data_IF_900152329638
#
_entry.id   IF_900152329638
#
_cell.length_a   1.000
_cell.length_b   1.000
_cell.length_c   1.000
_cell.angle_alpha   90.00
_cell.angle_beta   90.00
_cell.angle_gamma   90.00
#
_symmetry.space_group_name_H-M   'P 1'
#
loop_
_entity.id
_entity.type
_entity.pdbx_description
1 polymer ?
#
# COMPACT_ATOMS: atom_id res chain seq x y z
N UNK A 1 35.57 6.82 17.18
CA UNK A 1 34.15 6.95 17.13
C UNK A 1 33.74 6.53 15.33
N UNK A 2 33.36 5.78 15.11
CA UNK A 2 32.94 5.14 14.16
C UNK A 2 32.06 5.77 13.49
N UNK A 3 31.74 5.98 12.11
CA UNK A 3 30.58 6.82 11.42
C UNK A 3 30.01 5.36 10.98
N UNK A 4 28.53 5.42 11.25
CA UNK A 4 27.59 4.19 10.89
C UNK A 4 26.02 3.54 11.97
N UNK A 5 25.86 3.70 13.31
CA UNK A 5 25.11 3.80 14.52
C UNK A 5 24.08 4.61 14.37
N UNK A 6 23.27 4.92 13.49
CA UNK A 6 22.04 5.51 13.88
C UNK A 6 21.89 4.75 15.40
N UNK A 7 21.88 6.14 16.03
CA UNK A 7 21.13 5.75 17.42
C UNK A 7 20.36 5.42 18.10
N UNK A 8 20.06 4.06 18.78
CA UNK A 8 19.08 3.56 18.78
C UNK A 8 17.92 4.54 19.32
N UNK A 9 18.49 5.35 20.01
CA UNK A 9 17.63 6.44 20.47
C UNK A 9 16.77 7.26 19.50
N UNK A 10 17.55 7.69 18.46
CA UNK A 10 17.11 8.59 17.49
C UNK A 10 16.24 7.57 16.67
N UNK A 11 16.49 6.46 16.41
CA UNK A 11 15.71 5.40 15.70
C UNK A 11 14.41 5.49 16.50
N UNK A 12 13.95 5.08 17.85
CA UNK A 12 13.08 5.30 18.38
C UNK A 12 12.06 6.79 18.37
N UNK A 13 12.86 7.57 18.48
CA UNK A 13 12.54 9.10 18.36
C UNK A 13 11.42 9.43 16.81
N UNK A 14 12.27 8.62 15.71
CA UNK A 14 11.79 8.72 14.48
C UNK A 14 10.19 8.43 14.86
N UNK A 15 10.14 6.67 15.01
CA UNK A 15 9.01 5.57 15.54
C UNK A 15 8.18 5.84 16.02
N UNK A 16 8.49 6.48 17.31
CA UNK A 16 7.44 7.28 17.92
C UNK A 16 6.94 9.06 17.00
N UNK A 17 7.56 9.63 16.37
CA UNK A 17 7.27 10.96 15.43
C UNK A 17 6.39 10.33 14.70
N UNK A 18 6.75 9.12 14.02
CA UNK A 18 6.09 8.36 12.47
C UNK A 18 4.85 7.73 13.20
N UNK A 19 4.70 7.23 14.15
CA UNK A 19 2.64 6.92 15.31
C UNK A 19 2.19 8.25 15.58
N UNK A 20 2.66 9.40 16.16
CA UNK A 20 2.16 10.67 16.23
C UNK A 20 1.56 11.13 14.81
N UNK A 21 2.12 11.27 13.95
CA UNK A 21 2.06 12.00 12.53
C UNK A 21 0.71 10.69 12.13
N UNK A 22 0.54 9.31 12.17
CA UNK A 22 0.22 8.66 11.84
C UNK A 22 -1.58 8.80 12.42
N UNK A 23 -1.16 9.65 13.76
CA UNK A 23 -2.81 9.12 14.49
C UNK A 23 -3.48 10.84 13.84
N UNK A 24 -2.56 11.57 13.35
CA UNK A 24 -2.99 13.28 13.36
C UNK A 24 -3.05 13.04 11.88
N UNK A 25 -2.79 12.41 11.16
CA UNK A 25 -3.59 11.81 9.42
C UNK A 25 -4.47 10.97 9.62
N UNK A 26 -5.21 10.52 10.73
CA UNK A 26 -6.51 9.50 10.74
C UNK A 26 -7.73 10.56 11.05
N UNK A 27 -6.56 11.68 11.94
CA UNK A 27 -7.87 13.09 12.01
C UNK A 27 -8.22 13.64 10.66
N UNK A 28 -7.13 13.92 10.24
CA UNK A 28 -7.20 14.63 9.02
C UNK A 28 -8.12 13.95 8.06
N UNK A 29 -8.03 12.65 8.11
CA UNK A 29 -8.91 12.09 7.20
C UNK A 29 -10.37 12.11 7.07
N UNK A 30 -10.57 12.36 8.20
CA UNK A 30 -12.14 12.36 8.78
C UNK A 30 -12.35 13.93 9.12
N UNK A 31 -11.46 15.10 9.32
CA UNK A 31 -11.72 16.32 9.23
C UNK A 31 -10.54 16.95 9.00
N UNK A 32 -10.03 18.08 7.83
CA UNK A 32 -8.77 18.61 8.07
C UNK A 32 -9.19 19.48 9.39
N UNK A 33 -10.00 20.46 9.37
CA UNK A 33 -9.85 21.22 10.40
C UNK A 33 -9.45 20.40 11.52
N UNK A 34 -10.30 19.30 12.28
CA UNK A 34 -9.88 18.51 13.22
C UNK A 34 -8.75 17.99 13.33
N UNK A 35 -8.22 17.59 11.92
CA UNK A 35 -6.84 17.20 12.28
C UNK A 35 -5.86 18.04 11.98
N UNK A 36 -6.11 19.08 12.13
CA UNK A 36 -4.71 20.33 12.12
C UNK A 36 -4.64 21.03 13.64
N UNK A 37 -5.81 20.80 14.30
CA UNK A 37 -5.91 21.40 15.67
C UNK A 37 -4.90 20.12 16.22
N UNK A 38 -5.98 18.87 16.03
CA UNK A 38 -5.12 17.53 16.96
C UNK A 38 -3.84 17.61 16.80
N UNK A 39 -2.77 17.84 15.49
CA UNK A 39 -1.83 18.22 15.49
C UNK A 39 -0.80 19.07 15.92
N UNK A 40 -1.70 20.30 16.41
CA UNK A 40 -1.25 21.63 17.11
C UNK A 40 -1.46 21.27 18.48
N UNK A 41 -1.95 20.60 18.59
CA UNK A 41 -2.53 20.20 20.30
C UNK A 41 -1.10 19.01 21.11
N UNK A 42 -0.93 18.75 19.92
CA UNK A 42 -0.11 17.10 20.01
C UNK A 42 1.73 17.78 20.16
N UNK A 43 1.33 19.82 19.47
CA UNK A 43 3.08 20.17 19.33
C UNK A 43 4.17 19.28 18.27
N UNK A 44 2.95 18.88 17.08
CA UNK A 44 3.69 18.76 15.41
C UNK A 44 3.44 19.65 14.59
N UNK A 45 2.60 20.70 14.77
CA UNK A 45 2.24 21.91 14.24
C UNK A 45 2.39 22.88 15.36
N UNK A 46 2.87 23.93 14.44
CA UNK A 46 2.92 25.08 15.50
C UNK A 46 1.19 25.74 15.23
N UNK A 47 1.45 26.49 16.33
CA UNK A 47 -0.18 27.93 16.60
C UNK A 47 0.87 29.21 16.94
N UNK A 48 0.62 29.68 15.83
CA UNK A 48 -0.51 29.74 14.92
C UNK A 48 -0.03 28.80 13.94
N UNK A 49 -0.74 28.26 12.85
CA UNK A 49 -0.27 27.00 12.12
C UNK A 49 0.09 28.16 11.14
N UNK A 50 1.50 27.53 10.55
CA UNK A 50 2.43 27.63 9.04
C UNK A 50 2.40 26.99 8.24
N UNK A 51 2.07 27.54 6.83
CA UNK A 51 1.77 26.75 5.67
C UNK A 51 2.90 25.83 5.55
N UNK A 52 4.12 26.01 5.52
CA UNK A 52 5.33 25.42 5.01
C UNK A 52 5.33 23.76 6.17
N UNK A 53 4.71 23.86 6.91
CA UNK A 53 4.38 22.85 8.65
C UNK A 53 2.98 21.93 7.86
N UNK A 54 2.39 22.32 7.28
CA UNK A 54 1.39 21.94 6.87
C UNK A 54 1.34 20.63 5.42
N UNK A 55 2.83 21.48 4.75
CA UNK A 55 2.53 20.89 3.24
C UNK A 55 3.79 19.84 3.77
N UNK A 56 4.85 20.28 4.89
CA UNK A 56 5.76 18.94 5.15
C UNK A 56 4.82 17.94 5.30
N UNK A 57 3.68 17.98 6.26
CA UNK A 57 2.99 17.22 7.27
C UNK A 57 2.10 16.10 5.53
N UNK A 58 1.66 16.85 4.65
CA UNK A 58 1.01 16.46 3.50
C UNK A 58 2.47 15.76 2.45
N UNK A 59 3.32 15.95 2.80
CA UNK A 59 4.69 15.32 1.93
C UNK A 59 5.16 13.85 2.76
N UNK A 60 5.24 14.28 4.03
CA UNK A 60 5.86 12.86 5.16
C UNK A 60 4.83 11.99 6.11
N UNK A 61 3.58 12.88 6.10
CA UNK A 61 2.72 11.76 7.51
C UNK A 61 2.32 10.06 6.43
N UNK A 62 2.51 9.45 7.13
CA UNK A 62 1.97 8.22 7.00
C UNK A 62 0.52 7.84 7.05
N UNK A 63 -0.46 7.46 6.36
CA UNK A 63 -1.74 6.78 6.41
C UNK A 63 -2.81 8.29 6.08
N UNK A 64 -2.08 9.16 5.41
CA UNK A 64 -2.88 10.57 4.78
C UNK A 64 -3.91 9.81 3.68
N UNK A 65 -5.01 9.90 3.80
CA UNK A 65 -6.02 9.74 2.26
C UNK A 65 -5.68 10.75 1.54
N UNK A 66 -4.88 10.78 0.05
CA UNK A 66 -4.53 11.28 -0.67
C UNK A 66 -5.97 12.13 -1.37
N UNK A 67 -7.03 11.63 -1.30
CA UNK A 67 -8.46 12.79 -1.59
C UNK A 67 -8.77 13.65 -0.69
N UNK A 68 -8.12 13.53 0.49
CA UNK A 68 -8.93 14.90 1.44
C UNK A 68 -7.64 15.74 1.29
N UNK A 69 -6.37 14.93 1.36
CA UNK A 69 -4.91 16.25 0.65
C UNK A 69 -6.00 16.88 -0.39
N UNK A 70 -5.73 16.68 -1.62
CA UNK A 70 -6.30 17.00 -2.52
C UNK A 70 -7.71 17.72 -2.91
N UNK A 71 -8.46 17.49 -1.80
CA UNK A 71 -9.65 18.66 -1.64
C UNK A 71 -8.75 19.47 -0.86
N UNK A 72 -8.19 19.49 0.13
CA UNK A 72 -7.72 20.55 1.31
C UNK A 72 -6.64 21.42 -0.25
N UNK A 73 -6.02 20.96 -0.94
CA UNK A 73 -5.29 21.83 -1.85
C UNK A 73 -5.65 22.64 -2.68
N UNK A 74 -7.47 21.78 -3.57
CA UNK A 74 -7.68 22.46 -4.14
C UNK A 74 -8.70 23.85 -3.59
N UNK A 75 -8.84 23.72 -2.27
CA UNK A 75 -9.59 24.53 -1.43
C UNK A 75 -9.22 26.69 -2.13
N UNK A 76 -10.11 27.28 -2.09
CA UNK A 76 -9.71 29.18 -2.50
C UNK A 76 -9.71 29.55 -1.50
N UNK A 77 -9.69 29.22 -0.14
CA UNK A 77 -8.99 29.79 1.02
C UNK A 77 -7.81 30.44 1.23
N UNK A 78 -7.83 31.53 1.39
CA UNK A 78 -6.37 32.27 1.76
C UNK A 78 -4.99 31.39 1.83
N UNK A 79 -5.21 30.04 3.16
CA UNK A 79 -4.26 29.96 3.84
C UNK A 79 -4.18 28.31 3.62
N UNK A 80 -5.04 27.66 2.56
CA UNK A 80 -5.42 26.61 1.53
C UNK A 80 -4.26 26.98 0.60
N UNK A 81 -4.70 28.19 -0.23
CA UNK A 81 -3.58 28.68 -1.35
C UNK A 81 -1.95 28.71 -0.38
N UNK A 82 -1.83 29.37 0.07
CA UNK A 82 -0.64 29.37 0.46
C UNK A 82 0.21 27.85 1.46
N UNK A 83 -0.74 26.95 1.86
CA UNK A 83 -0.28 25.39 1.96
C UNK A 83 0.30 24.93 0.51
N UNK A 84 -0.66 24.96 -0.63
CA UNK A 84 -0.99 25.07 -1.56
C UNK A 84 0.58 25.24 -2.38
N UNK A 85 1.10 26.81 -2.27
CA UNK A 85 2.31 27.23 -2.96
C UNK A 85 3.59 26.76 -1.88
N UNK A 86 3.32 25.85 -0.88
CA UNK A 86 4.67 25.53 0.19
C UNK A 86 4.77 24.05 0.32
N UNK A 87 3.52 23.45 -0.44
CA UNK A 87 3.82 22.27 -1.43
C UNK A 87 4.44 21.50 -2.34
N UNK A 88 4.05 22.55 -3.84
CA UNK A 88 4.93 22.95 -4.92
C UNK A 88 6.06 23.36 -5.12
N UNK A 89 6.13 24.25 -3.63
CA UNK A 89 7.63 24.52 -3.33
C UNK A 89 8.86 23.08 -3.19
N UNK A 90 8.17 22.17 -2.14
CA UNK A 90 8.58 21.63 -1.59
C UNK A 90 9.36 20.36 -2.97
N UNK A 91 8.64 20.48 -3.72
CA UNK A 91 9.22 19.72 -5.18
C UNK A 91 10.12 20.01 -5.75
N UNK A 92 11.24 19.43 -6.23
CA UNK A 92 12.22 19.82 -6.69
C UNK A 92 11.83 19.31 -8.49
N UNK A 93 11.87 19.93 -9.48
CA UNK A 93 11.57 19.92 -10.49
C UNK A 93 12.68 20.13 -11.42
N UNK A 94 13.29 20.58 -11.17
CA UNK A 94 14.83 20.58 -11.57
C UNK A 94 15.44 19.59 -12.62
N UNK A 95 15.29 19.94 -14.07
CA UNK A 95 15.76 18.97 -15.21
C UNK A 95 14.46 17.52 -15.67
N UNK A 96 13.60 18.10 -14.62
CA UNK A 96 12.72 17.07 -14.90
C UNK A 96 11.75 17.72 -16.42
N UNK A 97 11.37 16.69 -17.15
CA UNK A 97 10.18 16.95 -17.84
C UNK A 97 8.95 17.16 -17.86
N UNK A 98 8.04 17.81 -18.41
CA UNK A 98 6.84 18.36 -17.83
C UNK A 98 6.10 16.92 -17.31
N UNK A 99 5.48 16.21 -18.21
CA UNK A 99 5.28 14.71 -17.90
C UNK A 99 5.68 14.36 -16.77
N UNK A 100 7.22 14.15 -16.41
CA UNK A 100 7.75 13.36 -15.20
C UNK A 100 7.40 14.26 -14.18
N UNK A 101 7.42 15.68 -13.79
CA UNK A 101 7.29 16.74 -13.03
C UNK A 101 5.92 16.75 -12.45
N UNK A 102 4.81 16.50 -13.47
CA UNK A 102 3.42 16.49 -13.41
C UNK A 102 2.70 14.97 -12.53
N UNK A 103 4.17 13.87 -12.85
CA UNK A 103 3.63 12.48 -12.62
C UNK A 103 4.30 12.89 -10.88
N UNK A 104 5.16 13.18 -10.72
CA UNK A 104 5.65 13.41 -9.22
C UNK A 104 5.30 14.25 -8.55
N UNK A 105 4.84 15.39 -9.21
CA UNK A 105 3.26 16.10 -8.08
C UNK A 105 2.30 15.42 -7.96
N UNK A 106 1.33 14.48 -8.98
CA UNK A 106 0.49 13.99 -8.64
C UNK A 106 -0.09 12.94 -7.83
N UNK A 107 1.47 12.34 -8.12
CA UNK A 107 1.61 11.04 -7.07
C UNK A 107 1.57 11.10 -5.53
N UNK A 108 1.43 12.76 -5.00
CA UNK A 108 1.01 12.99 -3.73
C UNK A 108 -0.42 13.43 -3.33
N UNK A 109 -1.31 13.51 -3.93
CA UNK A 109 -2.64 13.60 -3.74
C UNK A 109 -3.69 12.69 -4.66
N UNK A 110 -5.20 13.02 -4.74
CA UNK A 110 -5.76 12.45 -5.94
C UNK A 110 -6.25 14.30 -6.37
N UNK A 111 -6.74 14.12 -7.91
CA UNK A 111 -6.54 15.45 -8.15
C UNK A 111 -7.80 15.68 -7.87
N UNK A 112 -8.92 16.73 -7.08
CA UNK A 112 -10.58 17.01 -7.11
C UNK A 112 -11.23 16.80 -8.93
N UNK A 113 -12.44 16.39 -8.77
CA UNK A 113 -13.01 16.65 -10.20
C UNK A 113 -13.43 17.78 -10.07
N UNK A 114 -13.74 18.47 -9.52
CA UNK A 114 -14.34 20.18 -9.83
C UNK A 114 -13.11 20.51 -10.63
N UNK A 115 -13.47 21.44 -11.77
CA UNK A 115 -12.22 22.04 -12.86
C UNK A 115 -12.01 22.82 -11.95
N UNK A 116 -12.99 24.14 -11.06
CA UNK A 116 -12.10 25.14 -10.22
C UNK A 116 -10.91 25.09 -9.83
N UNK A 117 -10.63 23.41 -9.04
CA UNK A 117 -9.74 23.35 -8.22
C UNK A 117 -8.94 22.77 -8.44
N UNK A 118 -8.90 21.91 -10.06
CA UNK A 118 -7.84 21.75 -10.80
C UNK A 118 -6.92 22.47 -11.00
N UNK A 119 -7.75 23.82 -11.97
CA UNK A 119 -7.27 24.74 -12.07
C UNK A 119 -6.22 25.76 -11.47
N UNK A 120 -6.76 25.28 -9.99
CA UNK A 120 -5.60 26.34 -9.20
C UNK A 120 -4.82 25.13 -8.53
N UNK A 121 -4.44 23.95 -8.20
CA UNK A 121 -3.78 23.16 -8.26
C UNK A 121 -2.65 23.33 -9.58
N UNK A 122 -3.30 22.93 -10.91
CA UNK A 122 -2.16 23.29 -12.03
C UNK A 122 -1.26 24.12 -12.20
N UNK A 123 -2.32 25.52 -11.55
CA UNK A 123 -1.99 27.02 -12.02
C UNK A 123 -0.53 26.80 -11.65
N UNK A 124 -0.68 26.45 -10.19
CA UNK A 124 1.00 26.22 -9.09
C UNK A 124 1.41 25.72 -9.06
N UNK A 125 1.39 24.48 -9.85
CA UNK A 125 2.33 23.60 -10.49
C UNK A 125 3.27 24.24 -11.20
N UNK A 126 2.29 24.91 -12.63
CA UNK A 126 3.11 25.16 -13.91
C UNK A 126 3.94 26.30 -13.49
N UNK A 127 3.79 27.26 -12.57
CA UNK A 127 4.48 28.44 -12.23
C UNK A 127 5.04 27.80 -11.18
N UNK A 128 5.52 26.99 -10.60
CA UNK A 128 6.81 26.44 -10.13
C UNK A 128 7.96 25.91 -11.00
N UNK A 129 7.37 24.68 -12.13
CA UNK A 129 7.91 24.01 -13.04
C UNK A 129 8.65 25.26 -14.01
N UNK A 130 8.02 26.10 -14.15
CA UNK A 130 8.68 27.34 -15.24
C UNK A 130 9.44 27.88 -14.60
N UNK A 131 9.68 28.41 -13.53
CA UNK A 131 10.14 29.34 -12.66
C UNK A 131 11.73 27.90 -12.23
N UNK A 132 11.66 26.83 -12.56
CA UNK A 132 12.60 25.97 -12.19
C UNK A 132 13.19 25.33 -13.72
N UNK A 133 12.81 25.23 -14.75
CA UNK A 133 12.51 25.01 -16.08
C UNK A 133 11.72 25.77 -17.01
N UNK A 134 12.52 26.99 -17.52
CA UNK A 134 11.97 27.91 -18.40
C UNK A 134 12.22 27.77 -19.71
N UNK A 135 12.63 26.76 -20.57
CA UNK A 135 12.88 26.17 -21.77
C UNK A 135 11.84 24.88 -21.98
N UNK A 136 11.68 24.61 -22.80
CA UNK A 136 10.67 25.22 -23.98
C UNK A 136 10.43 26.06 -23.85
N UNK A 137 9.35 26.46 -22.38
CA UNK A 137 8.02 26.50 -22.38
C UNK A 137 8.22 28.56 -22.16
N UNK A 138 7.60 29.26 -22.70
CA UNK A 138 7.73 30.45 -23.35
C UNK A 138 7.75 31.17 -21.63
N UNK A 139 6.47 30.69 -20.91
CA UNK A 139 5.82 31.40 -20.05
C UNK A 139 5.11 30.00 -19.11
N UNK A 140 5.23 30.93 -17.66
CA UNK A 140 4.06 29.51 -16.91
C UNK A 140 2.40 29.42 -17.58
N UNK A 141 2.11 30.47 -18.26
CA UNK A 141 0.67 30.31 -18.76
C UNK A 141 1.22 28.87 -20.38
N UNK A 142 1.88 29.09 -20.62
CA UNK A 142 2.31 27.94 -21.94
C UNK A 142 2.71 26.94 -20.52
N UNK A 143 3.12 26.57 -19.43
CA UNK A 143 3.13 25.63 -18.79
C UNK A 143 1.67 24.89 -18.11
N UNK A 144 1.27 25.73 -17.89
CA UNK A 144 -0.27 25.65 -17.27
C UNK A 144 -1.32 25.05 -18.33
N UNK A 145 -1.15 25.06 -19.74
CA UNK A 145 -2.08 25.19 -20.44
C UNK A 145 -1.71 23.69 -20.93
N UNK A 146 -0.33 23.06 -21.72
CA UNK A 146 0.41 22.15 -22.17
C UNK A 146 0.30 21.01 -20.49
N UNK A 147 0.49 21.52 -19.90
CA UNK A 147 -0.04 20.49 -17.87
C UNK A 147 -1.65 20.08 -18.38
N UNK A 148 -2.65 21.10 -18.81
CA UNK A 148 -3.99 20.77 -18.81
C UNK A 148 -3.81 19.53 -20.19
N UNK A 149 -3.15 19.65 -21.52
CA UNK A 149 -3.23 19.00 -22.35
C UNK A 149 -2.46 17.37 -22.04
N UNK A 150 -1.94 17.51 -21.36
CA UNK A 150 -1.09 16.47 -20.90
C UNK A 150 -2.15 15.63 -19.85
N UNK A 151 -2.78 16.07 -19.06
CA UNK A 151 -3.83 15.42 -18.34
C UNK A 151 -5.09 15.28 -19.25
N UNK A 152 -5.65 15.61 -20.22
CA UNK A 152 -6.66 15.26 -20.84
C UNK A 152 -6.53 14.37 -21.90
N UNK A 153 -5.04 14.26 -22.30
CA UNK A 153 -4.53 13.31 -22.89
C UNK A 153 -4.29 12.15 -22.17
N UNK A 154 -3.61 11.79 -20.97
CA UNK A 154 -3.91 11.00 -20.21
C UNK A 154 -5.45 10.30 -20.12
N UNK A 155 -6.39 11.09 -19.89
CA UNK A 155 -7.33 10.20 -20.28
C UNK A 155 -8.13 10.18 -21.24
N UNK A 156 -7.74 10.77 -22.37
CA UNK A 156 -7.86 9.94 -23.76
C UNK A 156 -7.47 8.73 -23.67
N UNK A 157 -5.95 8.44 -23.79
CA UNK A 157 -5.17 7.22 -23.61
C UNK A 157 -5.77 6.39 -23.10
N UNK A 158 -5.54 6.32 -21.73
CA UNK A 158 -5.71 5.10 -20.73
C UNK A 158 -7.14 5.33 -20.28
N UNK A 159 -8.31 5.71 -20.38
CA UNK A 159 -9.77 5.49 -20.86
C UNK A 159 -10.36 4.47 -21.21
N UNK A 160 -10.21 2.82 -20.76
CA UNK A 160 -11.51 2.19 -21.64
C UNK A 160 -12.52 2.76 -22.17
N UNK A 161 -13.08 3.86 -21.93
CA UNK A 161 -14.59 4.39 -22.66
C UNK A 161 -14.66 5.01 -24.17
N UNK A 162 -13.29 5.66 -23.85
CA UNK A 162 -13.12 6.25 -24.96
C UNK A 162 -12.38 5.50 -26.46
N UNK A 163 -13.65 5.70 -27.23
CA UNK A 163 -13.44 4.46 -28.54
C UNK A 163 -11.87 4.78 -29.40
N UNK A 164 -12.21 6.15 -29.53
CA UNK A 164 -11.46 7.04 -30.91
C UNK A 164 -10.01 7.60 -29.45
N UNK A 165 -9.25 6.67 -29.68
CA UNK A 165 -8.44 8.13 -29.11
C UNK A 165 -8.04 9.14 -30.27
N UNK A 166 -7.09 9.85 -29.43
CA UNK A 166 -6.22 11.15 -30.23
C UNK A 166 -4.57 10.55 -30.30
N UNK A 167 -4.65 11.05 -31.92
CA UNK A 167 -3.39 10.15 -32.30
C UNK A 167 -2.33 11.50 -31.89
N UNK A 168 -0.46 10.77 -32.02
CA UNK A 168 0.44 12.09 -31.60
C UNK A 168 0.51 13.08 -32.47
N UNK A 169 -0.07 13.56 -34.02
CA UNK A 169 -0.71 14.34 -34.75
C UNK A 169 -1.83 15.43 -34.16
N UNK A 170 -2.75 14.56 -33.79
CA UNK A 170 -3.54 15.65 -33.22
C UNK A 170 -3.41 16.15 -32.36
N UNK A 171 -2.57 15.55 -31.18
CA UNK A 171 -2.10 16.12 -30.06
C UNK A 171 -1.19 17.26 -30.05
N UNK A 172 -0.11 16.56 -31.67
CA UNK A 172 1.09 18.08 -31.73
C UNK A 172 0.00 19.49 -32.69
N UNK A 173 -1.39 19.08 -33.02
CA UNK A 173 -1.64 20.01 -33.94
C UNK A 173 -2.87 21.15 -32.64
N UNK A 174 -3.41 20.28 -31.59
CA UNK A 174 -4.29 21.00 -30.84
C UNK A 174 -3.25 21.83 -29.75
N UNK A 175 -2.03 21.76 -29.91
CA UNK A 175 -0.85 22.24 -28.87
C UNK A 175 -0.25 23.61 -29.81
N UNK A 176 -0.95 23.82 -31.09
CA UNK A 176 -0.19 25.21 -31.90
C UNK A 176 -0.49 26.63 -31.38
N UNK A 177 0.65 27.00 -30.87
CA UNK A 177 0.28 28.43 -30.74
C UNK A 177 0.73 28.50 -29.27
N UNK A 178 0.54 27.63 -28.31
CA UNK A 178 0.38 27.53 -26.62
C UNK A 178 1.14 28.33 -26.32
N UNK A 179 2.43 28.60 -26.81
CA UNK A 179 4.17 28.84 -26.60
C UNK A 179 4.07 30.80 -26.71
N UNK A 180 2.90 31.21 -25.84
CA UNK A 180 2.67 32.88 -26.20
C UNK A 180 2.80 33.27 -27.80
N UNK A 181 1.83 32.46 -28.55
CA UNK A 181 1.28 32.61 -29.76
C UNK A 181 2.43 32.12 -30.65
N UNK A 182 3.52 31.52 -29.96
CA UNK A 182 4.49 30.25 -30.80
C UNK A 182 4.45 29.31 -30.97
N UNK A 183 4.72 27.92 -31.48
CA UNK A 183 4.76 26.45 -31.54
C UNK A 183 5.77 25.91 -30.57
N UNK A 184 5.52 24.91 -30.08
CA UNK A 184 6.46 24.05 -29.48
C UNK A 184 7.14 23.20 -30.64
N UNK A 185 8.31 23.15 -30.28
CA UNK A 185 9.33 21.73 -31.28
C UNK A 185 8.24 20.52 -31.40
N UNK A 186 7.83 20.11 -31.93
CA UNK A 186 6.91 18.76 -32.65
C UNK A 186 7.60 17.87 -32.02
N UNK A 187 9.02 17.90 -31.60
CA UNK A 187 9.77 16.21 -31.08
C UNK A 187 9.23 16.85 -29.86
N UNK A 188 9.49 17.67 -29.18
CA UNK A 188 8.93 17.83 -27.79
C UNK A 188 7.57 17.45 -27.75
N UNK A 189 6.86 17.69 -27.80
CA UNK A 189 5.45 17.30 -27.79
C UNK A 189 5.01 16.05 -28.53
N UNK A 190 5.89 15.24 -29.39
CA UNK A 190 5.77 13.67 -29.33
C UNK A 190 6.42 12.92 -28.71
N UNK A 191 7.52 13.51 -27.94
CA UNK A 191 8.30 12.75 -27.30
C UNK A 191 6.77 12.65 -25.60
N UNK A 192 6.39 13.86 -25.57
CA UNK A 192 5.39 13.86 -24.21
C UNK A 192 4.45 12.81 -24.64
N UNK A 193 3.94 12.55 -25.97
CA UNK A 193 2.34 11.88 -26.46
C UNK A 193 3.35 10.30 -25.75
N UNK A 194 4.17 10.49 -26.44
CA UNK A 194 4.99 8.34 -26.21
C UNK A 194 4.82 8.25 -25.08
N UNK A 195 5.70 9.40 -24.21
CA UNK A 195 5.95 9.15 -22.80
C UNK A 195 4.04 8.78 -21.65
N UNK A 196 3.28 9.55 -22.28
CA UNK A 196 1.84 9.27 -21.62
C UNK A 196 1.46 8.27 -22.10
N UNK A 197 1.99 7.76 -23.47
CA UNK A 197 1.02 6.90 -24.14
C UNK A 197 2.02 5.31 -23.15
N UNK A 198 2.94 5.70 -23.46
CA UNK A 198 3.82 4.28 -22.17
C UNK A 198 3.60 4.17 -21.15
N UNK A 199 3.53 5.11 -20.05
CA UNK A 199 3.25 5.35 -18.46
C UNK A 199 2.05 6.33 -18.56
N UNK A 200 1.08 5.06 -18.23
CA UNK A 200 -0.18 6.47 -17.58
C UNK A 200 0.26 7.09 -16.45
N UNK A 201 -0.36 8.19 -16.31
CA UNK A 201 -0.53 9.44 -15.18
C UNK A 201 -1.24 8.67 -14.15
N UNK A 202 -0.54 8.08 -13.26
CA UNK A 202 -1.94 6.83 -12.34
C UNK A 202 -3.10 7.92 -11.56
N UNK A 203 -3.30 8.40 -12.27
CA UNK A 203 -4.26 9.83 -11.42
C UNK A 203 -5.03 8.45 -10.63
N UNK A 204 -5.34 8.43 -9.31
CA UNK A 204 -6.05 6.95 -8.58
C UNK A 204 -7.89 7.64 -8.73
N UNK A 205 -8.59 7.39 -9.87
CA UNK A 205 -9.54 7.13 -9.56
C UNK A 205 -10.48 6.74 -9.88
N UNK A 206 -11.09 5.46 -8.47
CA UNK A 206 -12.23 4.97 -8.64
C UNK A 206 -12.07 4.22 -7.77
N UNK A 207 -12.65 4.68 -6.94
CA UNK A 207 -13.40 3.47 -5.17
C UNK A 207 -13.81 2.04 -6.24
N UNK A 208 -13.72 2.07 -7.46
CA UNK A 208 -14.66 0.31 -7.97
C UNK A 208 -13.43 -0.31 -8.80
N UNK A 209 -12.34 -0.30 -8.54
CA UNK A 209 -10.94 -1.08 -9.13
C UNK A 209 -10.20 -1.78 -7.83
N UNK A 210 -11.13 -1.59 -6.83
CA UNK A 210 -10.74 -2.34 -5.27
C UNK A 210 -10.70 -4.09 -5.64
N UNK A 211 -11.98 -3.94 -6.81
CA UNK A 211 -12.12 -5.58 -6.88
C UNK A 211 -11.55 -5.83 -8.03
N UNK A 212 -10.56 -5.93 -8.47
CA UNK A 212 -9.91 -6.11 -9.42
C UNK A 212 -8.15 -5.86 -9.56
N UNK A 213 -8.00 -5.95 -8.29
CA UNK A 213 -6.33 -5.46 -7.57
C UNK A 213 -5.54 -7.19 -7.70
N UNK A 214 -5.06 -7.92 -8.53
CA UNK A 214 -4.14 -8.59 -8.31
C UNK A 214 -3.11 -8.04 -7.34
N UNK A 215 -2.43 -8.48 -6.08
CA UNK A 215 -1.30 -7.94 -5.17
C UNK A 215 0.06 -7.45 -5.57
N UNK A 216 0.04 -6.30 -6.08
CA UNK A 216 0.71 -5.76 -6.82
C UNK A 216 2.32 -5.29 -6.05
N UNK A 217 2.43 -6.82 -5.62
CA UNK A 217 3.75 -6.94 -4.71
C UNK A 217 5.48 -6.25 -5.49
N UNK A 218 5.36 -6.61 -6.47
CA UNK A 218 6.27 -6.59 -7.51
C UNK A 218 6.21 -4.62 -7.60
N UNK A 219 5.56 -4.01 -7.83
CA UNK A 219 5.48 -2.62 -7.89
C UNK A 219 5.68 -2.15 -6.78
N UNK A 220 5.36 -2.33 -5.69
CA UNK A 220 5.94 -2.00 -4.53
C UNK A 220 6.99 -2.32 -3.98
N UNK A 221 7.93 -3.54 -4.38
CA UNK A 221 9.14 -3.68 -4.66
C UNK A 221 10.45 -2.63 -5.03
N UNK A 222 9.63 -2.63 -6.53
CA UNK A 222 10.00 -1.83 -7.23
C UNK A 222 10.08 0.08 -6.94
N UNK A 223 8.88 0.40 -6.14
CA UNK A 223 9.16 1.74 -5.83
C UNK A 223 9.62 1.87 -4.45
N UNK A 224 10.28 0.39 -4.16
CA UNK A 224 11.66 1.09 -2.68
C UNK A 224 12.79 1.06 -3.54
N UNK A 225 13.05 0.04 -4.36
CA UNK A 225 13.79 0.12 -4.92
C UNK A 225 14.17 1.66 -5.73
N UNK A 226 13.13 3.06 -6.44
CA UNK A 226 13.61 3.86 -6.82
C UNK A 226 13.84 5.00 -5.98
N UNK A 227 12.92 4.89 -4.66
CA UNK A 227 13.42 5.81 -3.73
C UNK A 227 14.66 5.08 -2.88
N UNK A 228 15.14 4.38 -3.05
CA UNK A 228 16.80 3.91 -2.92
C UNK A 228 17.84 4.58 -3.73
N UNK A 229 17.66 5.11 -4.79
CA UNK A 229 18.69 5.30 -5.93
C UNK A 229 18.36 7.03 -5.91
N UNK A 230 17.30 7.60 -5.48
CA UNK A 230 17.67 9.36 -5.31
C UNK A 230 17.51 9.57 -3.85
N UNK A 231 18.57 9.67 -3.47
CA UNK A 231 19.04 10.05 -2.09
C UNK A 231 18.09 11.03 -0.80
N UNK A 232 17.04 10.55 -0.82
CA UNK A 232 16.22 11.70 0.35
C UNK A 232 15.93 10.75 1.87
N UNK A 233 17.07 10.86 2.32
CA UNK A 233 16.94 10.88 3.65
C UNK A 233 16.73 9.19 4.42
N UNK A 234 18.03 8.78 4.43
CA UNK A 234 18.66 7.85 5.54
C UNK A 234 19.55 6.58 4.88
N UNK A 235 20.33 6.97 5.32
CA UNK A 235 21.88 5.63 4.79
C UNK A 235 21.08 4.51 5.74
N UNK A 236 20.83 3.46 5.09
CA UNK A 236 20.71 2.14 5.79
C UNK A 236 22.15 1.60 5.10
N UNK A 237 22.97 1.41 5.80
CA UNK A 237 23.47 0.64 5.89
C UNK A 237 23.47 -0.65 5.31
N UNK A 238 23.90 -1.19 4.33
CA UNK A 238 23.63 -2.34 3.36
C UNK A 238 23.82 -3.51 4.52
N UNK A 239 23.21 -3.57 5.77
CA UNK A 239 23.15 -5.30 5.84
C UNK A 239 21.38 -5.95 5.92
N UNK A 240 21.62 -7.12 5.54
CA UNK A 240 20.24 -7.35 5.64
C UNK A 240 19.45 -6.79 6.68
N UNK A 241 17.86 -7.08 6.23
CA UNK A 241 17.03 -7.07 7.89
C UNK A 241 17.84 -7.74 9.05
N UNK A 242 17.91 -6.87 10.34
CA UNK A 242 18.19 -7.89 11.17
C UNK A 242 17.16 -8.44 11.49
N UNK A 243 17.38 -9.72 12.40
CA UNK A 243 16.43 -10.49 12.86
C UNK A 243 15.26 -10.15 13.16
N UNK A 244 15.57 -8.93 14.16
CA UNK A 244 15.20 -8.53 15.12
C UNK A 244 14.00 -7.46 14.36
N UNK A 245 14.17 -6.88 13.10
CA UNK A 245 13.12 -6.08 12.59
C UNK A 245 11.93 -6.94 11.64
N UNK A 246 12.64 -8.40 11.40
CA UNK A 246 11.98 -9.32 10.29
C UNK A 246 10.83 -9.67 11.66
N UNK A 247 11.30 -9.96 12.94
CA UNK A 247 10.39 -10.60 14.13
C UNK A 247 9.23 -9.24 14.70
N UNK A 248 9.90 -8.07 14.69
CA UNK A 248 9.08 -7.13 14.98
C UNK A 248 7.99 -6.82 13.52
N UNK A 249 8.57 -7.09 12.48
CA UNK A 249 7.22 -6.64 11.26
C UNK A 249 6.27 -7.66 11.69
N UNK A 250 6.69 -8.90 11.45
CA UNK A 250 5.39 -10.17 11.88
C UNK A 250 4.50 -9.86 12.42
N UNK A 251 5.23 -9.52 14.08
CA UNK A 251 4.17 -9.58 15.13
C UNK A 251 3.32 -8.38 15.24
N UNK A 252 3.52 -7.36 13.98
CA UNK A 252 2.42 -6.41 13.55
C UNK A 252 1.09 -7.12 12.84
N UNK A 253 1.27 -8.46 12.01
CA UNK A 253 0.39 -8.77 11.06
C UNK A 253 0.19 -9.93 11.17
N UNK A 254 0.98 -11.15 11.94
CA UNK A 254 0.57 -12.65 12.38
C UNK A 254 -1.12 -13.05 12.00
N UNK A 255 -1.44 -12.04 13.00
CA UNK A 255 -3.16 -12.53 13.27
C UNK A 255 -4.10 -11.83 11.94
N UNK A 256 -3.98 -11.25 11.24
CA UNK A 256 -4.44 -11.30 9.80
C UNK A 256 -4.06 -12.20 9.32
N UNK A 257 -2.69 -12.40 9.08
CA UNK A 257 -2.62 -13.82 7.80
C UNK A 257 -2.55 -14.70 8.28
N UNK A 258 -3.05 -15.69 9.57
CA UNK A 258 -3.78 -16.65 9.68
C UNK A 258 -4.88 -16.44 10.30
N UNK A 259 -5.92 -15.42 10.49
CA UNK A 259 -7.05 -15.35 10.06
C UNK A 259 -7.66 -15.85 8.45
N UNK A 260 -6.88 -15.24 7.90
CA UNK A 260 -6.99 -14.85 5.98
C UNK A 260 -6.38 -16.26 5.80
N UNK A 261 -5.56 -16.96 6.27
CA UNK A 261 -5.39 -18.55 6.16
C UNK A 261 -6.47 -19.60 6.23
N UNK A 262 -7.16 -18.93 7.47
CA UNK A 262 -8.18 -19.88 7.81
C UNK A 262 -9.28 -19.70 7.07
N UNK A 263 -9.57 -18.45 7.22
CA UNK A 263 -11.04 -18.17 6.14
C UNK A 263 -10.80 -19.05 4.49
N UNK A 264 -9.66 -18.92 4.19
CA UNK A 264 -9.67 -19.32 2.88
C UNK A 264 -9.45 -20.95 3.07
N UNK A 265 -8.85 -21.63 3.86
CA UNK A 265 -8.58 -23.10 4.20
C UNK A 265 -10.11 -23.84 4.08
N UNK A 266 -10.86 -22.78 5.09
CA UNK A 266 -12.41 -23.03 5.24
C UNK A 266 -13.34 -22.89 3.96
N UNK A 267 -13.77 -22.25 3.04
CA UNK A 267 -14.31 -21.44 1.93
C UNK A 267 -13.52 -22.02 0.90
N UNK A 268 -12.58 -22.23 0.56
CA UNK A 268 -12.42 -22.87 -1.13
C UNK A 268 -12.42 -23.99 -1.32
N UNK A 269 -12.90 -24.32 -2.72
CA UNK A 269 -12.97 -25.81 -2.97
C UNK A 269 -11.74 -25.80 -4.06
N UNK A 270 -11.40 -25.27 -4.44
CA UNK A 270 -9.91 -25.01 -5.50
C UNK A 270 -8.78 -25.67 -4.88
N UNK A 271 -8.32 -26.71 -5.58
CA UNK A 271 -7.00 -27.63 -4.96
C UNK A 271 -5.88 -26.50 -4.87
N UNK A 272 -6.15 -25.80 -5.97
CA UNK A 272 -5.28 -25.16 -6.44
C UNK A 272 -4.89 -23.99 -4.99
N UNK A 273 -5.63 -23.43 -4.83
CA UNK A 273 -5.75 -22.22 -3.68
C UNK A 273 -5.20 -23.17 -2.26
N UNK A 274 -5.98 -24.12 -2.19
CA UNK A 274 -6.27 -25.00 -1.08
C UNK A 274 -4.59 -25.20 -0.58
N UNK A 275 -3.98 -25.39 -1.61
CA UNK A 275 -2.08 -26.21 -1.57
C UNK A 275 -1.88 -25.37 -1.36
N UNK A 276 -1.66 -23.49 -1.84
CA UNK A 276 -1.06 -22.55 -1.83
C UNK A 276 -1.53 -22.00 -0.43
N UNK A 277 -3.09 -22.38 0.20
CA UNK A 277 -3.07 -22.03 1.59
C UNK A 277 -2.07 -23.12 2.75
N UNK A 278 -2.00 -23.96 2.43
CA UNK A 278 -1.50 -24.96 3.38
C UNK A 278 0.23 -24.32 3.32
N UNK A 279 0.83 -24.01 2.32
CA UNK A 279 2.29 -23.80 1.81
C UNK A 279 2.24 -22.20 2.96
N UNK A 280 1.19 -21.62 2.82
CA UNK A 280 1.11 -20.47 3.67
C UNK A 280 1.29 -20.67 5.14
N UNK A 281 0.73 -21.70 5.82
CA UNK A 281 0.41 -22.41 7.11
C UNK A 281 1.91 -22.63 7.52
N UNK A 282 2.44 -23.33 6.84
CA UNK A 282 4.10 -24.01 6.91
C UNK A 282 5.02 -23.23 7.21
N UNK A 283 4.66 -21.93 6.15
CA UNK A 283 6.06 -20.90 6.25
C UNK A 283 5.69 -19.81 6.97
N UNK A 284 4.71 -20.25 7.93
CA UNK A 284 4.20 -19.08 9.12
C UNK A 284 4.54 -19.87 10.17
N UNK A 285 4.81 -21.19 10.05
CA UNK A 285 4.98 -21.63 10.93
C UNK A 285 6.64 -21.74 11.06
N UNK A 286 7.31 -21.80 9.84
CA UNK A 286 9.01 -21.67 9.89
C UNK A 286 9.36 -19.93 10.00
N UNK A 287 8.39 -19.27 10.28
CA UNK A 287 8.77 -17.77 10.52
C UNK A 287 8.62 -18.05 12.14
N UNK A 288 7.98 -18.38 12.57
CA UNK A 288 7.59 -18.59 14.48
C UNK A 288 8.85 -19.47 14.94
N UNK A 289 9.08 -20.83 14.08
CA UNK A 289 10.14 -21.59 14.52
C UNK A 289 11.28 -20.54 15.15
N UNK A 290 11.78 -19.80 13.77
CA UNK A 290 12.45 -19.15 13.57
C UNK A 290 13.40 -17.87 14.46
N UNK A 291 12.64 -17.13 14.62
CA UNK A 291 12.05 -16.42 15.42
C UNK A 291 11.86 -16.57 16.77
N UNK A 292 11.61 -17.94 17.38
CA UNK A 292 11.50 -18.24 18.49
C UNK A 292 10.11 -17.32 19.20
N UNK A 293 8.80 -17.51 18.13
CA UNK A 293 7.51 -16.94 18.71
C UNK A 293 6.33 -17.80 19.13
N UNK A 294 6.84 -18.45 20.43
CA UNK A 294 5.87 -19.89 20.89
C UNK A 294 4.46 -19.44 20.89
N UNK A 295 4.15 -18.49 21.27
CA UNK A 295 2.83 -17.86 21.74
C UNK A 295 1.86 -17.59 20.30
N UNK A 296 2.96 -17.30 19.20
CA UNK A 296 2.18 -17.26 17.34
C UNK A 296 1.60 -18.55 17.13
N UNK A 297 2.97 -18.76 17.36
CA UNK A 297 3.33 -20.94 16.81
C UNK A 297 2.01 -21.38 17.52
N UNK A 298 1.95 -21.24 19.04
CA UNK A 298 0.57 -22.06 19.50
C UNK A 298 -0.68 -21.70 18.64
N UNK A 299 -1.03 -20.52 18.64
CA UNK A 299 -2.13 -20.22 18.11
C UNK A 299 -2.65 -20.02 16.52
N UNK A 300 -1.51 -20.53 16.01
CA UNK A 300 -1.28 -21.20 14.55
C UNK A 300 -1.98 -22.76 14.20
N UNK A 301 -1.13 -23.32 15.76
CA UNK A 301 -1.62 -24.97 15.69
C UNK A 301 -3.10 -24.84 16.37
N UNK A 302 -3.83 -23.74 17.33
CA UNK A 302 -5.20 -24.13 17.30
C UNK A 302 -5.77 -23.69 16.51
N UNK A 303 -5.56 -22.55 15.46
CA UNK A 303 -6.67 -22.44 14.18
C UNK A 303 -6.63 -23.77 13.57
N UNK A 304 -5.31 -23.85 12.90
CA UNK A 304 -5.23 -25.52 12.50
C UNK A 304 -6.48 -26.57 13.17
N UNK A 305 -6.28 -26.74 14.50
CA UNK A 305 -7.03 -27.52 14.66
C UNK A 305 -8.91 -27.27 14.81
N UNK A 306 -8.68 -26.21 15.12
CA UNK A 306 -10.22 -25.77 14.88
C UNK A 306 -10.84 -26.02 13.68
N UNK A 307 -9.98 -25.51 12.44
CA UNK A 307 -10.77 -26.12 11.09
C UNK A 307 -10.55 -27.48 11.02
N UNK A 308 -9.67 -27.97 11.33
CA UNK A 308 -10.56 -29.77 11.13
C UNK A 308 -11.44 -30.03 12.23
N UNK A 309 -11.25 -29.40 13.34
CA UNK A 309 -12.97 -29.62 14.25
C UNK A 309 -14.49 -29.24 13.32
N UNK A 310 -13.84 -28.17 13.06
CA UNK A 310 -14.91 -27.50 12.14
C UNK A 310 -15.18 -28.36 10.96
N UNK A 311 -14.52 -28.93 9.86
CA UNK A 311 -15.00 -29.91 9.17
C UNK A 311 -15.34 -31.24 9.77
N UNK A 312 -14.65 -31.70 10.66
CA UNK A 312 -15.23 -32.86 11.42
C UNK A 312 -16.86 -32.66 12.17
N UNK A 313 -16.70 -31.66 12.58
CA UNK A 313 -18.41 -31.66 13.51
C UNK A 313 -19.56 -30.81 12.92
N UNK A 314 -19.06 -30.80 11.62
CA UNK A 314 -19.82 -29.71 10.47
C UNK A 314 -20.55 -30.54 9.18
N UNK A 315 -20.07 -32.21 9.49
CA UNK A 315 -20.69 -33.15 8.75
C UNK A 315 -22.29 -33.71 9.91
N UNK A 316 -23.79 -32.69 10.06
CA UNK A 316 -24.44 -33.33 10.81
C UNK A 316 -24.32 -34.44 11.54
N UNK A 317 -24.17 -34.30 12.33
CA UNK A 317 -24.64 -35.77 13.82
C UNK A 317 -25.28 -35.23 14.83
N UNK A 318 -26.36 -34.69 14.72
CA UNK A 318 -27.19 -34.36 15.71
C UNK A 318 -28.20 -35.85 15.71
N UNK A 319 -27.60 -37.00 15.40
CA UNK A 319 -28.60 -37.95 15.27
C UNK A 319 -27.28 -39.38 14.98
N UNK A 320 -27.82 -39.60 16.82
CA UNK A 320 -27.46 -41.46 16.82
C UNK A 320 -26.72 -42.18 15.71
N UNK A 321 -25.40 -41.79 15.19
CA UNK A 321 -25.19 -42.75 13.74
C UNK A 321 -24.11 -43.44 15.13
N UNK A 322 -23.65 -44.74 14.79
CA UNK A 322 -23.07 -45.79 14.94
C UNK A 322 -21.55 -45.05 14.80
N UNK A 323 -20.89 -45.27 16.19
CA UNK A 323 -19.19 -44.98 15.86
C UNK A 323 -18.36 -45.27 14.89
N UNK A 324 -18.29 -46.48 13.67
CA UNK A 324 -18.40 -46.80 12.71
C UNK A 324 -18.51 -45.74 11.85
N UNK A 325 -19.65 -44.40 11.33
CA UNK A 325 -19.68 -43.97 10.53
C UNK A 325 -19.19 -42.72 10.85
N UNK A 326 -18.77 -42.25 11.92
CA UNK A 326 -17.84 -41.21 12.64
C UNK A 326 -16.49 -41.23 11.55
N UNK A 327 -15.97 -42.31 11.38
CA UNK A 327 -14.73 -42.75 11.25
C UNK A 327 -14.31 -42.17 9.65
N UNK A 328 -15.65 -42.63 8.89
CA UNK A 328 -15.11 -41.94 7.44
C UNK A 328 -14.95 -40.56 7.56
N UNK A 329 -15.18 -39.71 8.18
CA UNK A 329 -15.01 -38.40 7.52
C UNK A 329 -13.42 -37.78 7.97
N UNK A 330 -13.09 -38.65 8.86
CA UNK A 330 -11.46 -38.07 9.28
C UNK A 330 -10.28 -39.19 8.01
N UNK A 331 -11.57 -39.78 7.01
CA UNK A 331 -10.36 -40.60 5.93
C UNK A 331 -10.89 -40.38 4.90
N UNK A 332 -12.27 -39.80 4.24
CA UNK A 332 -12.51 -39.10 3.10
C UNK A 332 -12.78 -37.83 3.08
N UNK A 333 -12.48 -36.80 3.93
CA UNK A 333 -12.65 -35.37 3.65
C UNK A 333 -11.12 -35.01 3.39
N UNK A 334 -11.04 -34.64 2.24
CA UNK A 334 -9.95 -33.85 1.93
C UNK A 334 -8.94 -33.07 2.89
N UNK A 335 -9.98 -31.79 3.11
CA UNK A 335 -9.64 -30.53 4.05
C UNK A 335 -9.45 -31.54 5.40
N UNK A 336 -9.97 -32.53 6.08
CA UNK A 336 -9.91 -32.81 7.28
C UNK A 336 -8.49 -33.61 7.31
N UNK A 337 -7.81 -34.33 6.48
CA UNK A 337 -6.75 -35.17 5.74
C UNK A 337 -5.88 -34.13 6.12
N UNK A 338 -5.70 -32.54 5.04
CA UNK A 338 -5.01 -32.03 4.85
C UNK A 338 -4.58 -31.19 6.22
N UNK A 339 -5.48 -30.86 6.99
CA UNK A 339 -5.39 -29.93 8.54
C UNK A 339 -4.59 -30.96 9.16
N UNK A 340 -5.27 -32.52 9.38
CA UNK A 340 -4.63 -32.97 10.00
C UNK A 340 -3.16 -33.19 9.89
N UNK A 341 -3.12 -33.93 8.74
CA UNK A 341 -1.33 -33.61 7.77
C UNK A 341 -0.42 -32.20 7.93
N UNK A 342 -1.45 -31.18 8.22
CA UNK A 342 -0.59 -29.93 8.63
C UNK A 342 -0.44 -30.30 9.87
N UNK A 343 -1.40 -30.40 10.55
CA UNK A 343 -0.68 -30.44 12.52
C UNK A 343 0.00 -30.88 12.65
N UNK A 344 0.21 -32.59 12.44
CA UNK A 344 1.34 -33.46 12.46
C UNK A 344 2.55 -33.01 11.61
N UNK A 345 2.49 -32.51 10.36
CA UNK A 345 4.12 -32.19 10.26
C UNK A 345 4.42 -30.68 10.89
N UNK A 346 3.53 -30.10 11.40
CA UNK A 346 4.13 -28.83 11.93
C UNK A 346 4.81 -29.28 13.50
N UNK A 347 4.04 -30.47 13.90
CA UNK A 347 4.38 -30.96 15.04
C UNK A 347 5.73 -32.26 15.31
N UNK A 348 5.91 -32.69 13.98
CA UNK A 348 7.11 -33.11 13.91
C UNK A 348 8.55 -32.47 13.69
N UNK A 349 7.92 -31.02 12.77
CA UNK A 349 8.88 -30.16 12.32
C UNK A 349 9.62 -29.22 13.14
N UNK A 350 8.40 -29.04 14.01
CA UNK A 350 8.90 -27.65 15.19
C UNK A 350 8.52 -27.94 16.65
N UNK A 351 8.77 -29.76 17.12
CA UNK A 351 8.36 -30.00 18.26
C UNK A 351 9.06 -29.26 19.28
N UNK A 352 9.95 -28.58 19.29
CA UNK A 352 10.57 -27.66 20.34
C UNK A 352 9.63 -26.21 20.33
N UNK A 353 9.20 -25.47 19.63
CA UNK A 353 8.38 -24.62 19.71
C UNK A 353 7.09 -24.76 20.03
N UNK A 354 6.04 -25.92 20.36
CA UNK A 354 4.91 -25.91 20.32
C UNK A 354 4.23 -26.10 21.76
N UNK A 355 5.28 -25.78 22.84
CA UNK A 355 4.71 -25.38 23.97
C UNK A 355 3.40 -25.91 24.50
N UNK A 356 2.39 -25.26 24.83
CA UNK A 356 0.72 -25.23 24.83
C UNK A 356 0.05 -25.97 23.89
N UNK A 357 0.89 -25.55 22.48
CA UNK A 357 -0.18 -26.22 21.26
C UNK A 357 0.21 -27.71 21.42
N UNK A 358 1.41 -28.44 22.23
CA UNK A 358 1.03 -29.82 22.21
C UNK A 358 -0.74 -30.29 22.27
N UNK A 359 -1.49 -29.70 23.43
CA UNK A 359 -2.60 -30.48 23.74
C UNK A 359 -3.30 -30.31 22.90
N UNK A 360 -2.99 -29.41 21.07
CA UNK A 360 -4.33 -29.65 20.66
C UNK A 360 -3.87 -31.23 19.50
N UNK A 361 -2.69 -31.05 19.46
CA UNK A 361 -2.07 -32.42 19.02
C UNK A 361 -2.42 -33.59 19.78
N UNK A 362 -2.11 -33.67 20.86
CA UNK A 362 -2.52 -35.24 21.88
C UNK A 362 -4.39 -35.30 21.95
N UNK A 363 -4.90 -33.90 21.73
CA UNK A 363 -6.41 -34.20 22.06
C UNK A 363 -7.21 -34.56 20.44
N UNK A 364 -6.13 -34.21 19.17
CA UNK A 364 -6.16 -35.32 18.11
C UNK A 364 -5.90 -36.53 18.22
N UNK A 365 -4.73 -36.65 18.29
CA UNK A 365 -4.20 -38.40 18.69
C UNK A 365 -5.59 -39.31 19.49
N UNK A 366 -6.06 -38.05 20.86
CA UNK A 366 -6.91 -38.83 21.62
C UNK A 366 -7.89 -39.62 21.03
N UNK A 367 -8.39 -38.43 20.08
CA UNK A 367 -9.85 -38.44 19.17
C UNK A 367 -9.78 -39.80 18.24
N UNK A 368 -8.27 -39.49 17.41
CA UNK A 368 -8.26 -41.05 16.53
C UNK A 368 -8.29 -42.66 17.19
N UNK A 369 -7.49 -42.12 18.64
CA UNK A 369 -7.46 -43.53 19.89
C UNK A 369 -9.12 -43.85 20.08
N UNK A 370 -10.17 -42.82 20.33
CA UNK A 370 -11.42 -43.27 20.32
C UNK A 370 -12.25 -43.70 19.92
N UNK A 371 -11.58 -42.73 18.61
CA UNK A 371 -12.41 -43.70 17.07
C UNK A 371 -11.95 -44.85 16.74
N UNK A 372 -10.78 -45.78 17.27
CA UNK A 372 -10.52 -46.90 17.09
C UNK A 372 -9.53 -46.62 15.13
N UNK A 373 -9.15 -45.50 14.61
CA UNK A 373 -8.57 -45.45 14.12
C UNK A 373 -7.04 -45.58 13.84
N UNK A 374 -6.39 -45.45 15.19
CA UNK A 374 -4.88 -46.17 15.47
C UNK A 374 -4.98 -47.55 16.14
#
# INVERSE_FOLDING_TARGET
>A
AGPGAVNAEQLRMQKLRKKRLALGAEQFNRSAKKGLEFLQGIGLLPDPLDAAAVAGFFHTAPGLDKTAVGAYLGEPDAFSLEVLSAYVAGIDFTRLKLDDALRTFLAGFRLPGESQKIGRIIEHFAARYHAQNPHPLASPDAAYILSYAIIMLNTDLHNHQVRKKMTKDDFVKMNRGINDRADLPPEYLAELFDSIAAKEIKMMEDINDLASAEPRWGELLNGMHTKYSQGVGGAFVGGGVSEQTGRDMFLVVWDRIISALSVVFETTEDDKVLRKTVEGLHNFAKVCAFHRLHDEFNKLVAAVFKSLLTFADGSDLTRAAPEEDSLWIYVRHPKVQLAAQTLLAMARENAGSLRDGWQCVLDYVARLHRLRAL
#
